data_IF_270584932831
#
_entry.id   IF_270584932831
#
_cell.length_a   1.000
_cell.length_b   1.000
_cell.length_c   1.000
_cell.angle_alpha   90.00
_cell.angle_beta   90.00
_cell.angle_gamma   90.00
#
_symmetry.space_group_name_H-M   'P 1'
#
loop_
_entity.id
_entity.type
_entity.pdbx_description
1 polymer ?
#
# COMPACT_ATOMS: atom_id res chain seq x y z
N UNK A 1 9.45 22.41 21.92
CA UNK A 1 8.41 22.28 20.12
C UNK A 1 7.38 20.98 19.89
N UNK A 2 6.11 21.78 19.75
CA UNK A 2 4.72 20.79 19.62
C UNK A 2 4.78 19.91 18.26
N UNK A 3 5.53 19.21 17.68
CA UNK A 3 5.54 18.66 16.65
C UNK A 3 5.02 17.67 17.08
N UNK A 4 3.56 17.48 15.88
CA UNK A 4 2.56 16.21 16.12
C UNK A 4 3.12 15.33 14.75
N UNK A 5 3.52 16.04 13.68
CA UNK A 5 3.41 15.17 12.63
C UNK A 5 4.79 15.41 11.96
N UNK A 6 5.47 14.45 11.34
CA UNK A 6 7.28 14.17 10.92
C UNK A 6 7.11 13.77 9.80
N UNK A 7 7.60 13.63 8.52
CA UNK A 7 7.76 13.16 7.41
C UNK A 7 9.62 13.42 7.23
N UNK A 8 10.06 12.21 7.03
CA UNK A 8 11.41 12.24 6.86
C UNK A 8 11.44 11.02 5.50
N UNK A 9 11.00 10.49 4.73
CA UNK A 9 10.73 9.17 4.33
C UNK A 9 11.46 9.97 2.73
N UNK A 10 12.26 8.64 2.18
CA UNK A 10 13.20 8.93 0.91
C UNK A 10 14.86 9.53 1.44
N UNK A 11 14.61 9.81 2.37
CA UNK A 11 16.68 9.95 2.87
C UNK A 11 16.89 8.49 2.96
N UNK A 12 18.89 9.34 3.92
CA UNK A 12 19.56 8.43 4.20
C UNK A 12 19.98 7.99 5.84
N UNK A 13 18.42 8.10 6.58
CA UNK A 13 18.74 8.12 7.88
C UNK A 13 19.35 7.23 8.38
N UNK A 14 20.26 6.94 9.28
CA UNK A 14 20.77 5.33 9.97
C UNK A 14 20.32 5.62 11.50
N UNK A 15 20.46 6.85 12.08
CA UNK A 15 20.25 6.96 13.51
C UNK A 15 18.95 8.18 13.76
N UNK A 16 18.37 7.77 14.73
CA UNK A 16 17.25 8.14 15.02
C UNK A 16 17.31 8.74 16.37
N UNK A 17 18.40 9.05 16.82
CA UNK A 17 18.64 9.49 18.45
C UNK A 17 17.92 11.06 18.31
N UNK A 18 18.43 12.07 17.38
CA UNK A 18 17.63 13.29 17.72
C UNK A 18 15.98 13.34 17.91
N UNK A 19 15.55 12.38 17.26
CA UNK A 19 13.76 12.09 17.85
C UNK A 19 13.77 11.86 19.07
N UNK A 20 14.57 11.46 19.93
CA UNK A 20 14.08 10.45 21.26
C UNK A 20 13.27 11.60 22.04
N UNK A 21 13.67 13.08 21.81
CA UNK A 21 12.91 14.13 22.30
C UNK A 21 11.43 14.61 21.88
N UNK A 22 10.97 13.82 20.79
CA UNK A 22 9.57 14.59 20.31
C UNK A 22 8.79 13.69 20.91
N UNK A 23 8.49 14.39 22.29
CA UNK A 23 7.30 13.20 22.92
C UNK A 23 5.73 13.39 22.71
N UNK A 24 5.61 14.27 21.41
CA UNK A 24 4.14 15.08 21.43
C UNK A 24 4.34 14.38 20.09
N UNK A 25 4.99 13.77 19.25
CA UNK A 25 4.69 13.12 18.23
C UNK A 25 3.64 12.17 18.13
N UNK A 26 2.52 12.18 17.15
CA UNK A 26 1.92 11.07 16.65
C UNK A 26 1.90 10.48 15.12
N UNK A 27 2.57 10.97 14.53
CA UNK A 27 2.65 10.52 13.45
C UNK A 27 4.37 10.57 12.66
N UNK A 28 4.95 9.83 12.22
CA UNK A 28 6.49 9.38 11.77
C UNK A 28 6.66 8.90 10.40
N UNK A 29 6.87 9.32 9.32
CA UNK A 29 7.33 8.59 8.29
C UNK A 29 8.92 8.80 8.14
N UNK A 30 9.32 7.59 8.13
CA UNK A 30 10.79 6.75 8.33
C UNK A 30 11.11 6.45 6.45
N UNK A 31 9.87 5.86 5.89
CA UNK A 31 10.17 5.26 4.48
C UNK A 31 11.04 5.21 3.95
N UNK A 32 11.46 4.46 2.82
CA UNK A 32 12.61 4.51 2.23
C UNK A 32 13.93 4.95 2.89
N UNK A 33 14.18 4.85 4.09
CA UNK A 33 15.89 5.27 4.73
C UNK A 33 16.26 3.65 4.60
N UNK A 34 17.93 4.19 5.98
CA UNK A 34 18.67 2.89 6.00
C UNK A 34 18.93 2.83 7.56
N UNK A 35 17.56 2.59 8.67
CA UNK A 35 17.54 2.30 9.91
C UNK A 35 16.98 1.25 10.10
N UNK A 36 18.30 0.52 10.79
CA UNK A 36 18.23 -1.03 11.48
C UNK A 36 17.60 -0.79 12.78
N UNK A 37 17.65 0.19 13.89
CA UNK A 37 17.35 -0.11 15.01
C UNK A 37 16.38 1.53 15.21
N UNK A 38 14.90 0.93 15.80
CA UNK A 38 13.75 1.33 16.63
C UNK A 38 14.24 2.42 17.75
N UNK A 39 15.04 1.82 18.68
CA UNK A 39 15.37 1.75 19.71
C UNK A 39 15.26 3.32 20.28
N UNK A 40 15.43 4.38 19.32
CA UNK A 40 15.38 5.83 19.74
C UNK A 40 14.21 6.50 20.06
N UNK A 41 13.28 5.59 19.39
CA UNK A 41 11.77 6.09 19.59
C UNK A 41 10.77 5.82 19.97
N UNK A 42 11.52 5.01 20.86
CA UNK A 42 10.53 4.08 22.08
C UNK A 42 10.07 5.23 22.88
N UNK A 43 10.40 6.21 23.10
CA UNK A 43 10.42 7.25 24.19
C UNK A 43 9.49 8.11 23.86
N UNK A 44 8.69 8.58 22.25
CA UNK A 44 7.76 8.81 21.62
C UNK A 44 6.23 8.42 22.10
N UNK A 45 6.08 8.61 23.28
CA UNK A 45 4.96 7.98 24.06
C UNK A 45 3.36 8.21 23.13
N UNK A 46 3.45 8.67 22.80
CA UNK A 46 2.08 9.90 22.04
C UNK A 46 2.31 9.29 20.36
N UNK A 47 3.13 7.97 19.74
CA UNK A 47 3.15 7.65 18.40
C UNK A 47 1.63 7.05 18.27
N UNK A 48 1.30 7.32 17.13
CA UNK A 48 -0.14 6.45 16.51
C UNK A 48 0.19 6.06 15.36
N UNK A 49 0.99 6.47 14.77
CA UNK A 49 1.06 6.24 13.09
C UNK A 49 2.78 6.54 13.06
N UNK A 50 3.21 5.36 12.32
CA UNK A 50 4.78 4.60 12.05
C UNK A 50 4.33 4.13 10.54
N UNK A 51 5.75 4.74 9.82
CA UNK A 51 5.98 4.26 8.64
C UNK A 51 7.19 3.69 8.70
N UNK A 52 7.83 2.69 8.11
CA UNK A 52 9.43 2.59 8.32
C UNK A 52 9.68 1.47 7.49
N UNK A 53 8.69 1.26 6.46
CA UNK A 53 9.06 0.68 5.49
C UNK A 53 10.00 1.00 4.32
N UNK A 54 10.84 -0.14 3.80
CA UNK A 54 12.14 0.13 2.70
C UNK A 54 13.07 0.28 3.94
N UNK A 55 13.59 0.14 4.86
CA UNK A 55 14.41 0.19 6.11
C UNK A 55 15.62 -1.03 5.95
N UNK A 56 16.43 -1.21 6.68
CA UNK A 56 16.87 -1.93 7.12
C UNK A 56 16.65 -3.05 8.48
N UNK A 57 15.56 -2.71 9.03
CA UNK A 57 15.38 -3.66 10.29
C UNK A 57 15.25 -4.99 10.08
N UNK A 58 16.41 -6.33 11.09
CA UNK A 58 16.19 -7.49 9.93
C UNK A 58 15.93 -8.31 11.68
N UNK A 59 15.36 -7.82 12.45
CA UNK A 59 15.20 -8.76 13.61
C UNK A 59 13.72 -8.51 14.22
N UNK A 60 13.16 -9.43 14.50
CA UNK A 60 11.76 -9.48 15.51
C UNK A 60 12.18 -8.44 16.74
N UNK A 61 13.53 -8.63 17.68
CA UNK A 61 13.98 -8.37 18.61
C UNK A 61 14.08 -6.82 18.74
N UNK A 62 14.43 -6.00 17.24
CA UNK A 62 14.30 -5.13 16.81
C UNK A 62 12.95 -4.28 17.19
N UNK A 63 11.90 -4.59 16.92
CA UNK A 63 10.38 -4.28 17.34
C UNK A 63 10.01 -4.18 18.65
N UNK A 64 10.35 -5.27 19.49
CA UNK A 64 10.29 -5.28 21.10
C UNK A 64 10.55 -3.94 21.88
N UNK A 65 11.17 -3.13 20.91
CA UNK A 65 11.67 -1.44 21.42
C UNK A 65 10.61 -0.60 21.24
N UNK A 66 9.09 -0.60 20.97
CA UNK A 66 8.18 -0.42 20.25
C UNK A 66 6.72 -0.62 21.58
N UNK A 67 7.45 -1.88 22.22
CA UNK A 67 6.04 -2.05 23.38
C UNK A 67 5.47 -1.34 23.88
N UNK A 68 6.56 -0.29 24.46
CA UNK A 68 6.03 0.53 25.51
C UNK A 68 4.98 1.90 24.32
N UNK A 69 4.54 1.82 23.18
CA UNK A 69 3.79 2.54 22.66
C UNK A 69 2.16 2.03 22.90
N UNK A 70 1.66 2.29 23.58
CA UNK A 70 0.25 1.50 23.84
C UNK A 70 -1.00 2.81 23.02
N UNK A 71 -0.28 3.59 22.49
CA UNK A 71 -1.49 4.28 21.39
C UNK A 71 -1.09 4.13 19.60
N UNK A 72 -0.16 3.33 19.71
CA UNK A 72 -0.17 2.76 18.10
C UNK A 72 -1.16 2.20 17.70
N UNK A 73 -1.42 2.99 16.53
CA UNK A 73 -3.08 2.54 16.12
C UNK A 73 -2.17 2.12 14.23
N UNK A 74 -1.20 2.63 13.90
CA UNK A 74 -0.96 2.03 12.09
C UNK A 74 0.74 2.04 12.50
N UNK A 75 1.13 0.26 12.18
CA UNK A 75 2.42 0.29 11.86
C UNK A 75 2.59 -0.08 10.28
N UNK A 76 3.86 0.26 9.47
CA UNK A 76 4.05 0.32 8.60
C UNK A 76 5.45 -0.46 8.30
N UNK A 77 5.48 -1.87 8.11
CA UNK A 77 7.12 -2.45 7.85
C UNK A 77 7.38 -3.08 6.10
N UNK A 78 6.29 -3.06 5.87
CA UNK A 78 6.14 -3.65 4.36
C UNK A 78 5.12 -2.68 3.59
N UNK A 79 5.32 -2.61 2.12
CA UNK A 79 4.50 -1.66 1.54
C UNK A 79 5.02 -2.11 0.03
N UNK A 80 3.83 -3.02 -0.51
CA UNK A 80 3.94 -3.76 -1.50
C UNK A 80 3.40 -3.04 -2.85
N UNK A 81 2.77 -1.58 -2.91
CA UNK A 81 2.81 -0.70 -3.67
C UNK A 81 4.15 -0.36 -4.16
N UNK A 82 5.42 0.02 -3.28
CA UNK A 82 6.31 0.62 -3.82
C UNK A 82 7.62 -0.38 -3.86
N UNK A 83 6.93 -1.27 -3.23
CA UNK A 83 8.10 -2.55 -2.87
C UNK A 83 9.08 -2.40 -2.00
N UNK A 84 8.83 -1.40 -0.96
CA UNK A 84 9.72 -1.11 0.35
C UNK A 84 9.15 -2.01 1.22
N UNK A 85 9.61 -3.11 1.68
CA UNK A 85 10.39 -4.25 2.65
C UNK A 85 11.29 -4.06 3.27
N UNK A 86 10.94 -4.09 4.62
CA UNK A 86 12.60 -4.36 5.50
C UNK A 86 12.77 -6.34 5.45
N UNK A 87 13.92 -6.47 5.75
CA UNK A 87 14.71 -7.90 5.89
C UNK A 87 13.69 -8.34 6.46
N UNK A 88 13.24 -7.93 8.16
CA UNK A 88 12.29 -8.66 8.95
C UNK A 88 10.75 -9.43 8.52
N UNK A 89 10.30 -8.70 7.31
CA UNK A 89 9.31 -9.29 6.89
C UNK A 89 9.04 -10.91 6.02
N UNK A 90 10.47 -11.02 5.79
CA UNK A 90 10.57 -12.22 5.67
C UNK A 90 10.65 -13.10 6.34
N UNK A 91 10.31 -13.18 7.63
CA UNK A 91 9.99 -13.65 8.82
C UNK A 91 8.23 -14.12 9.10
N UNK A 92 7.69 -14.64 8.48
CA UNK A 92 6.29 -15.29 8.67
C UNK A 92 5.60 -14.92 10.22
N UNK A 93 6.71 -14.74 11.27
CA UNK A 93 6.14 -14.89 12.53
C UNK A 93 6.05 -13.25 12.70
N UNK A 94 6.48 -12.68 11.89
CA UNK A 94 6.75 -10.51 12.48
C UNK A 94 5.13 -9.94 12.51
N UNK A 95 4.34 -10.34 11.72
CA UNK A 95 3.00 -10.19 11.40
C UNK A 95 2.11 -10.51 13.05
N UNK A 96 2.65 -12.30 13.48
CA UNK A 96 1.79 -12.20 14.92
C UNK A 96 2.04 -11.96 15.84
N UNK A 97 3.37 -11.25 15.88
CA UNK A 97 4.92 -10.83 17.02
C UNK A 97 4.02 -9.54 17.18
N UNK A 98 3.83 -8.74 16.10
CA UNK A 98 3.13 -7.62 16.07
C UNK A 98 1.85 -6.97 16.76
N UNK A 99 0.81 -8.00 16.01
CA UNK A 99 -0.60 -8.13 16.54
C UNK A 99 -0.89 -7.81 18.35
N UNK A 100 0.47 -9.14 18.71
CA UNK A 100 0.31 -9.41 20.31
C UNK A 100 1.17 -8.70 20.93
N UNK A 101 2.00 -7.51 20.20
CA UNK A 101 2.43 -6.48 20.86
C UNK A 101 1.22 -5.27 20.91
N UNK A 102 0.56 -5.49 20.15
CA UNK A 102 -0.82 -3.93 19.51
C UNK A 102 -1.64 -4.65 19.28
N UNK A 103 -2.71 -5.24 20.29
CA UNK A 103 -4.13 -5.95 20.30
C UNK A 103 -4.51 -4.47 20.03
N UNK A 104 -4.68 -2.76 20.25
CA UNK A 104 -5.48 -1.86 19.60
C UNK A 104 -5.00 -1.88 18.10
N UNK A 105 -4.16 -2.30 17.61
CA UNK A 105 -3.74 -1.78 16.10
C UNK A 105 -4.93 -1.70 15.23
N UNK A 106 -5.41 -0.65 14.11
CA UNK A 106 -5.74 -0.94 13.55
C UNK A 106 -5.92 -1.12 12.02
N UNK A 107 -4.82 -1.06 11.53
CA UNK A 107 -3.81 -0.92 10.70
C UNK A 107 -2.51 -1.71 10.62
N UNK A 108 -2.16 -2.87 9.92
CA UNK A 108 -0.98 -3.27 9.45
C UNK A 108 -0.46 -3.24 8.20
N UNK A 109 0.47 -2.98 8.01
CA UNK A 109 1.16 -2.66 6.53
C UNK A 109 0.17 -2.08 5.59
N UNK A 110 -0.46 -1.34 6.13
CA UNK A 110 -1.53 -0.81 4.90
C UNK A 110 -2.85 -1.86 5.01
N UNK A 111 -2.84 -2.80 5.48
CA UNK A 111 -4.39 -3.66 5.63
C UNK A 111 -4.94 -3.24 7.06
N UNK A 112 -6.07 -3.70 6.97
CA UNK A 112 -7.30 -3.55 8.39
C UNK A 112 -6.89 -4.33 9.35
N UNK A 113 -6.40 -4.48 10.45
CA UNK A 113 -6.58 -5.77 11.24
C UNK A 113 -7.59 -6.19 11.73
N UNK A 114 -8.81 -4.72 12.16
CA UNK A 114 -9.99 -5.25 12.48
C UNK A 114 -10.86 -4.03 12.13
N UNK A 115 -12.10 -4.74 11.49
CA UNK A 115 -13.22 -3.86 11.38
C UNK A 115 -13.85 -4.58 9.88
N UNK A 116 -14.50 -4.16 8.58
CA UNK A 116 -14.87 -4.26 7.55
C UNK A 116 -13.67 -4.84 6.50
N UNK A 117 -12.57 -4.51 6.83
CA UNK A 117 -11.46 -4.93 5.86
C UNK A 117 -10.85 -6.50 6.20
N UNK A 118 -11.25 -6.48 7.54
CA UNK A 118 -10.13 -7.72 8.17
C UNK A 118 -11.24 -9.23 7.71
N UNK A 119 -12.69 -8.36 7.98
CA UNK A 119 -13.38 -9.50 7.49
C UNK A 119 -13.34 -10.45 5.97
N UNK A 120 -12.93 -9.39 5.21
CA UNK A 120 -12.87 -9.77 3.70
C UNK A 120 -11.44 -10.22 3.49
N UNK A 121 -10.57 -10.31 4.44
CA UNK A 121 -9.08 -10.67 4.19
C UNK A 121 -9.13 -12.39 4.73
N UNK A 122 -10.35 -12.23 6.00
CA UNK A 122 -10.26 -13.46 6.59
C UNK A 122 -11.02 -14.41 5.90
N UNK A 123 -12.02 -13.70 5.01
CA UNK A 123 -12.87 -14.97 3.93
C UNK A 123 -12.09 -15.07 3.28
N UNK A 124 -11.10 -14.39 2.20
CA UNK A 124 -10.14 -14.77 1.20
C UNK A 124 -9.39 -15.39 1.62
N UNK A 125 -8.87 -15.64 3.14
CA UNK A 125 -8.25 -16.43 3.99
C UNK A 125 -8.43 -18.50 3.45
N UNK A 126 -9.87 -17.83 4.48
CA UNK A 126 -10.43 -19.32 4.67
C UNK A 126 -11.00 -20.14 3.11
N UNK A 127 -11.21 -19.38 2.16
CA UNK A 127 -11.19 -19.72 0.70
C UNK A 127 -10.44 -20.28 -0.07
N UNK A 128 -9.12 -19.89 0.18
CA UNK A 128 -7.54 -20.28 0.44
C UNK A 128 -7.25 -21.38 0.69
N UNK A 129 -7.53 -21.49 2.45
CA UNK A 129 -7.06 -22.87 2.59
C UNK A 129 -8.62 -23.69 2.03
N UNK A 130 -9.38 -23.59 1.92
CA UNK A 130 -10.14 -24.80 1.71
C UNK A 130 -9.62 -24.73 0.14
N UNK A 131 -9.52 -24.31 -0.48
CA UNK A 131 -8.90 -24.79 -2.11
C UNK A 131 -7.87 -25.82 -1.89
N UNK A 132 -6.93 -25.12 -1.26
CA UNK A 132 -5.59 -26.12 -0.89
C UNK A 132 -6.52 -27.17 -0.48
N UNK A 133 -7.09 -27.61 0.74
CA UNK A 133 -7.36 -28.49 0.88
C UNK A 133 -8.15 -29.32 0.53
N UNK A 134 -8.81 -28.80 -0.62
CA UNK A 134 -9.68 -29.71 -1.47
C UNK A 134 -9.07 -29.86 -3.01
N UNK A 135 -7.87 -28.96 -3.08
CA UNK A 135 -6.99 -29.87 -3.91
C UNK A 135 -6.11 -30.98 -3.58
N UNK A 136 -5.70 -31.17 -2.08
CA UNK A 136 -5.37 -32.26 -1.48
C UNK A 136 -6.17 -33.27 -1.25
N UNK A 137 -7.35 -33.21 -1.82
CA UNK A 137 -8.22 -34.38 -1.28
C UNK A 137 -8.73 -34.46 -2.85
N UNK A 138 -8.43 -35.74 -3.40
CA UNK A 138 -8.51 -36.27 -4.77
C UNK A 138 -10.00 -35.75 -5.18
N UNK A 139 -10.61 -34.71 -6.00
CA UNK A 139 -11.71 -35.18 -6.94
C UNK A 139 -12.85 -34.72 -5.77
N UNK A 140 -13.01 -34.38 -4.40
CA UNK A 140 -14.18 -34.06 -3.77
C UNK A 140 -14.26 -32.26 -4.29
N UNK A 141 -15.97 -32.15 -4.88
CA UNK A 141 -16.30 -30.86 -5.09
C UNK A 141 -16.38 -29.70 -3.51
N UNK A 142 -15.64 -28.98 -3.55
CA UNK A 142 -15.29 -28.03 -2.70
C UNK A 142 -17.03 -27.03 -2.42
N UNK A 143 -17.42 -27.56 -1.65
CA UNK A 143 -18.07 -26.38 -1.18
C UNK A 143 -17.65 -25.00 -1.10
N UNK A 144 -17.80 -23.78 -1.78
CA UNK A 144 -17.69 -22.58 -1.69
C UNK A 144 -18.45 -22.36 -0.35
N UNK A 145 -17.81 -21.43 0.73
CA UNK A 145 -19.06 -20.63 1.76
C UNK A 145 -19.57 -19.64 0.77
N UNK A 146 -20.74 -19.53 1.38
CA UNK A 146 -21.64 -18.23 0.96
C UNK A 146 -21.46 -17.40 1.58
N UNK A 147 -20.52 -16.57 0.52
CA UNK A 147 -20.39 -14.69 0.29
C UNK A 147 -21.51 -14.11 1.07
N UNK A 148 -22.04 -13.63 2.08
CA UNK A 148 -22.59 -12.88 2.56
C UNK A 148 -21.86 -11.39 1.97
N UNK A 149 -22.82 -10.66 1.10
CA UNK A 149 -22.68 -9.21 0.56
C UNK A 149 -22.08 -7.94 1.80
N UNK A 150 -20.85 -8.05 1.70
CA UNK A 150 -20.23 -6.98 2.38
C UNK A 150 -20.79 -5.79 2.55
N UNK A 151 -21.02 -5.06 1.69
CA UNK A 151 -21.87 -4.04 1.55
C UNK A 151 -23.53 -4.53 1.77
N UNK A 152 -24.42 -3.47 2.35
CA UNK A 152 -25.92 -3.51 1.94
C UNK A 152 -26.69 -3.13 0.38
N UNK A 153 -27.32 -4.39 0.11
CA UNK A 153 -28.38 -3.81 -0.99
C UNK A 153 -28.69 -2.27 -0.87
N UNK A 154 -28.11 -1.87 -2.08
CA UNK A 154 -28.63 0.00 -2.02
C UNK A 154 -27.08 0.71 -1.83
N UNK A 155 -25.95 -0.13 -1.39
CA UNK A 155 -24.90 1.04 -1.09
C UNK A 155 -24.32 1.65 -2.15
N UNK A 156 -24.12 1.11 -3.40
CA UNK A 156 -23.60 1.56 -4.70
C UNK A 156 -24.65 2.38 -4.56
N UNK A 157 -26.00 2.83 -5.14
CA UNK A 157 -27.16 3.39 -5.19
C UNK A 157 -26.65 4.68 -4.92
N UNK A 158 -25.85 5.31 -5.55
CA UNK A 158 -25.07 6.53 -5.97
C UNK A 158 -26.88 7.34 -5.80
N UNK A 159 -27.79 7.91 -4.96
CA UNK A 159 -28.55 8.95 -4.62
C UNK A 159 -28.16 9.75 -5.09
N UNK A 160 -28.38 10.02 -6.68
CA UNK A 160 -27.85 11.25 -7.26
C UNK A 160 -28.33 12.95 -6.91
N UNK A 161 -27.52 13.00 -6.09
CA UNK A 161 -28.13 14.47 -5.22
C UNK A 161 -28.10 15.43 -6.46
N UNK A 162 -29.56 15.88 -6.75
CA UNK A 162 -29.98 16.41 -7.72
C UNK A 162 -29.16 18.10 -8.09
N UNK A 163 -28.13 18.17 -8.15
CA UNK A 163 -27.12 18.97 -7.93
C UNK A 163 -26.92 19.53 -9.25
N UNK A 164 -27.54 20.37 -10.30
CA UNK A 164 -26.66 20.66 -11.61
C UNK A 164 -25.52 21.14 -11.52
N UNK A 165 -24.56 21.21 -10.45
CA UNK A 165 -23.37 21.55 -10.43
C UNK A 165 -22.39 20.23 -10.81
N UNK A 166 -23.06 19.18 -9.79
CA UNK A 166 -22.52 17.90 -9.81
C UNK A 166 -22.33 16.86 -11.22
N UNK A 167 -23.87 17.51 -11.86
CA UNK A 167 -24.26 16.95 -13.25
C UNK A 167 -23.20 17.38 -13.98
N UNK A 168 -22.75 18.76 -14.20
CA UNK A 168 -22.32 19.80 -14.90
C UNK A 168 -20.89 19.38 -14.68
N UNK A 169 -20.01 19.07 -13.47
CA UNK A 169 -19.03 18.58 -13.14
C UNK A 169 -18.64 17.31 -13.74
N UNK A 170 -19.17 16.60 -13.83
CA UNK A 170 -19.58 15.36 -14.72
C UNK A 170 -19.59 15.19 -15.97
N UNK A 171 -19.96 16.13 -16.69
CA UNK A 171 -20.46 16.21 -17.99
C UNK A 171 -18.49 16.74 -18.52
N UNK A 172 -17.56 17.79 -17.94
CA UNK A 172 -16.87 18.70 -17.87
C UNK A 172 -15.71 17.36 -17.41
N UNK A 173 -15.59 16.79 -16.81
CA UNK A 173 -14.55 15.70 -16.68
C UNK A 173 -14.63 14.64 -17.79
N UNK A 174 -15.89 14.39 -18.63
CA UNK A 174 -16.08 13.09 -19.16
C UNK A 174 -15.71 13.59 -20.90
N UNK A 175 -15.89 14.99 -20.61
CA UNK A 175 -15.22 15.75 -21.96
C UNK A 175 -13.78 15.62 -22.08
N UNK A 176 -13.30 16.18 -21.19
CA UNK A 176 -11.97 16.15 -20.60
C UNK A 176 -11.10 14.70 -21.17
N UNK A 177 -11.67 13.99 -19.98
CA UNK A 177 -11.38 12.44 -20.45
C UNK A 177 -11.24 11.94 -21.84
N UNK A 178 -12.59 12.50 -22.66
CA UNK A 178 -13.15 12.19 -24.25
C UNK A 178 -11.67 12.80 -25.24
N UNK A 179 -11.25 14.20 -24.59
CA UNK A 179 -10.14 14.93 -25.35
C UNK A 179 -8.83 14.31 -25.11
N UNK A 180 -8.36 13.56 -24.02
CA UNK A 180 -7.05 13.01 -23.80
C UNK A 180 -7.18 11.73 -24.25
N UNK A 181 -8.04 10.85 -24.19
CA UNK A 181 -7.90 9.99 -25.52
C UNK A 181 -8.29 10.18 -26.96
N UNK A 182 -8.39 10.98 -26.89
CA UNK A 182 -8.37 11.61 -28.60
C UNK A 182 -7.14 11.66 -28.82
N UNK A 183 -5.79 12.97 -27.94
CA UNK A 183 -5.26 13.36 -28.12
C UNK A 183 -3.72 12.00 -27.69
N UNK A 184 -3.92 11.38 -27.01
CA UNK A 184 -3.16 9.73 -26.74
C UNK A 184 -3.28 9.24 -28.12
N UNK A 185 -4.66 8.81 -29.06
CA UNK A 185 -4.68 8.15 -30.48
C UNK A 185 -3.83 8.90 -31.06
N UNK A 186 -3.80 10.20 -31.15
CA UNK A 186 -2.97 11.16 -32.41
C UNK A 186 -1.72 11.17 -31.91
N UNK A 187 -0.88 10.84 -31.08
CA UNK A 187 0.53 10.74 -30.21
C UNK A 187 1.01 9.29 -31.04
N UNK A 188 0.31 8.50 -30.57
CA UNK A 188 0.63 6.78 -31.09
C UNK A 188 0.45 6.91 -32.22
N UNK A 189 -0.64 7.71 -33.30
CA UNK A 189 -0.11 7.69 -35.04
C UNK A 189 1.43 8.01 -35.29
N UNK A 190 1.36 9.79 -34.51
CA UNK A 190 2.10 10.55 -35.23
C UNK A 190 3.76 9.72 -34.40
N UNK A 191 3.38 8.73 -33.29
CA UNK A 191 4.68 8.05 -33.05
C UNK A 191 4.71 7.01 -34.42
N UNK A 192 4.02 6.27 -34.78
CA UNK A 192 4.32 5.27 -35.45
C UNK A 192 4.38 5.97 -37.13
N UNK A 193 4.24 7.19 -37.73
CA UNK A 193 4.54 7.50 -38.72
C UNK A 193 5.98 7.87 -38.67
N UNK A 194 6.41 8.46 -37.50
CA UNK A 194 7.96 8.96 -37.55
C UNK A 194 9.02 7.49 -37.52
N UNK A 195 8.18 6.62 -36.73
CA UNK A 195 9.26 5.15 -37.29
C UNK A 195 9.15 4.50 -38.30
N UNK A 196 8.09 4.75 -38.99
CA UNK A 196 7.70 3.72 -40.17
C UNK A 196 8.90 4.69 -41.63
N UNK A 197 8.95 5.98 -41.00
CA UNK A 197 9.72 7.23 -41.38
C UNK A 197 11.18 6.78 -41.50
N UNK A 198 11.63 6.55 -39.74
CA UNK A 198 13.11 6.32 -39.97
C UNK A 198 13.39 4.83 -40.10
N UNK A 199 12.92 3.74 -40.14
CA UNK A 199 12.91 2.61 -40.78
C UNK A 199 12.63 2.32 -42.67
N UNK A 200 12.08 2.98 -42.74
CA UNK A 200 12.08 3.63 -44.44
C UNK A 200 13.65 3.80 -45.32
N UNK A 201 14.04 5.14 -44.19
CA UNK A 201 15.51 5.47 -44.21
C UNK A 201 16.70 4.74 -44.01
N UNK A 202 16.40 3.61 -43.48
CA UNK A 202 17.90 2.49 -42.99
C UNK A 202 17.52 1.52 -43.91
N UNK A 203 16.81 0.93 -45.24
CA UNK A 203 17.09 0.02 -45.93
C UNK A 203 18.71 0.83 -46.44
N UNK A 204 19.57 0.32 -46.71
CA UNK A 204 20.52 0.68 -47.47
C UNK A 204 20.70 0.42 -49.26
N UNK A 205 20.66 1.27 -49.86
CA UNK A 205 20.78 1.07 -51.47
C UNK A 205 21.28 0.04 -52.39
N UNK A 206 20.58 -0.61 -52.74
CA UNK A 206 21.29 -1.75 -53.23
C UNK A 206 21.86 -1.23 -54.65
N UNK A 207 23.24 -0.54 -55.01
CA UNK A 207 23.73 -0.37 -55.96
C UNK A 207 24.02 -1.90 -57.02
N UNK A 208 23.10 -1.91 -57.58
CA UNK A 208 23.01 -3.03 -58.96
C UNK A 208 24.48 -2.00 -60.02
N UNK A 209 25.63 -3.59 -59.90
CA UNK A 209 26.82 -3.49 -60.68
C UNK A 209 26.00 -4.17 -62.18
#
# INVERSE_FOLDING_TARGET
MNLERLDLSGNNITNLTPLSSLRLLISLNLSANRITSLEAISSCYSLQNLNVAGNLINSIENLHCLQPMRNMESIRLNDNLYNYTNPVCKNSAYRNVLLEMFPNIKVLDGERVVGRGSDLYQLCKDIDDTIKEGMARNGQTVEVPECKPWVEDGYWDIKRSNSAIVDEAYKQFSDVLHECKLLNSRAAHAIAQTERALTAKSQPKQYSV
#
